data_IF_266024307698
#
_entry.id   IF_266024307698
#
_cell.length_a   1.000
_cell.length_b   1.000
_cell.length_c   1.000
_cell.angle_alpha   90.00
_cell.angle_beta   90.00
_cell.angle_gamma   90.00
#
_symmetry.space_group_name_H-M   'P 1'
#
loop_
_entity.id
_entity.type
_entity.pdbx_description
1 polymer ?
#
# COMPACT_ATOMS: atom_id res chain seq x y z
N UNK A 1 20.65 11.47 -23.36
CA UNK A 1 19.68 11.36 -21.98
C UNK A 1 20.48 12.49 -21.35
N UNK A 2 20.36 13.24 -19.97
CA UNK A 2 21.24 12.95 -19.04
C UNK A 2 20.96 12.17 -17.76
N UNK A 3 21.18 11.59 -17.55
CA UNK A 3 21.03 11.26 -16.17
C UNK A 3 20.70 11.99 -14.93
N UNK A 4 19.44 12.53 -14.34
CA UNK A 4 19.90 13.34 -12.89
C UNK A 4 19.61 12.77 -12.10
N UNK A 5 20.87 12.83 -10.93
CA UNK A 5 20.63 12.29 -9.86
C UNK A 5 20.17 13.04 -8.27
N UNK A 6 19.02 12.46 -7.98
CA UNK A 6 18.13 13.18 -6.95
C UNK A 6 18.87 12.81 -5.53
N UNK A 7 18.68 13.68 -4.85
CA UNK A 7 19.29 13.68 -3.11
C UNK A 7 18.27 13.73 -2.28
N UNK A 8 18.37 13.19 -1.26
CA UNK A 8 16.82 13.85 -0.13
C UNK A 8 17.76 12.62 0.82
N UNK A 9 17.98 13.92 1.93
CA UNK A 9 18.06 13.84 3.41
C UNK A 9 16.77 13.06 3.88
N UNK A 10 17.20 11.97 4.35
CA UNK A 10 16.45 11.28 5.61
C UNK A 10 16.80 11.22 6.96
N UNK A 11 15.32 11.83 7.39
CA UNK A 11 15.21 12.03 8.71
C UNK A 11 15.16 10.28 9.71
N UNK A 12 15.27 10.32 10.97
CA UNK A 12 15.23 9.02 11.55
C UNK A 12 13.72 8.63 11.40
N UNK A 13 13.87 7.41 11.12
CA UNK A 13 12.05 6.35 10.87
C UNK A 13 11.21 7.37 9.77
N UNK A 14 12.39 7.71 8.52
CA UNK A 14 10.88 8.13 7.70
C UNK A 14 11.22 7.18 6.66
N UNK A 15 10.16 7.49 5.69
CA UNK A 15 9.89 7.18 4.16
C UNK A 15 9.54 8.26 3.36
N UNK A 16 10.50 8.24 1.96
CA UNK A 16 10.32 9.15 1.29
C UNK A 16 9.91 8.81 -0.05
N UNK A 17 8.96 8.85 -0.22
CA UNK A 17 8.94 8.28 -2.18
C UNK A 17 8.84 8.91 -2.55
N UNK A 18 9.72 8.46 -3.83
CA UNK A 18 9.99 8.90 -5.31
C UNK A 18 9.20 8.67 -5.95
N UNK A 19 8.65 9.46 -7.21
CA UNK A 19 8.15 8.90 -8.31
C UNK A 19 9.20 9.78 -9.63
N UNK A 20 9.42 8.76 -10.58
CA UNK A 20 9.96 9.07 -11.60
C UNK A 20 9.22 9.03 -12.84
N UNK A 21 8.93 10.01 -14.17
CA UNK A 21 8.03 9.80 -14.88
C UNK A 21 9.52 9.73 -16.29
N UNK A 22 9.52 8.93 -17.03
CA UNK A 22 10.52 8.56 -17.94
C UNK A 22 9.87 8.59 -19.49
N UNK A 23 10.44 8.67 -20.46
CA UNK A 23 10.24 8.70 -21.77
C UNK A 23 11.19 7.62 -22.71
N UNK A 24 10.62 6.46 -23.49
CA UNK A 24 11.55 5.70 -23.70
C UNK A 24 11.02 5.90 -25.85
N UNK A 25 12.43 6.03 -26.03
CA UNK A 25 12.60 6.56 -27.51
C UNK A 25 12.57 5.62 -28.66
N UNK A 26 12.48 4.34 -28.07
CA UNK A 26 12.24 2.83 -29.00
C UNK A 26 12.48 2.09 -27.85
N UNK A 27 11.76 0.94 -28.34
CA UNK A 27 11.84 -0.69 -27.63
C UNK A 27 13.31 -0.89 -27.44
N UNK A 28 13.47 -1.69 -26.32
CA UNK A 28 15.03 -2.42 -25.85
C UNK A 28 14.74 -2.62 -24.05
N UNK A 29 15.80 -3.13 -23.70
CA UNK A 29 16.40 -3.12 -22.21
C UNK A 29 16.57 -1.47 -21.75
N UNK A 30 16.13 -1.31 -20.72
CA UNK A 30 16.82 0.10 -20.19
C UNK A 30 16.31 0.09 -18.64
N UNK A 31 18.21 -0.38 -18.16
CA UNK A 31 18.52 -0.23 -16.74
C UNK A 31 17.85 1.39 -15.88
N UNK A 32 17.22 0.89 -14.54
CA UNK A 32 16.88 1.87 -13.70
C UNK A 32 18.38 1.32 -12.80
N UNK A 33 19.00 3.03 -12.72
CA UNK A 33 20.02 3.33 -11.32
C UNK A 33 19.51 3.08 -10.11
N UNK A 34 19.95 2.28 -9.08
CA UNK A 34 19.43 1.61 -8.04
C UNK A 34 19.28 3.22 -6.83
N UNK A 35 18.51 3.05 -5.73
CA UNK A 35 18.80 4.06 -4.90
C UNK A 35 19.66 3.48 -4.11
N UNK A 36 21.17 4.73 -3.66
CA UNK A 36 21.91 4.75 -2.66
C UNK A 36 22.13 5.31 -1.37
N UNK A 37 22.21 4.37 0.07
CA UNK A 37 22.26 5.39 1.36
C UNK A 37 23.46 5.54 1.22
N UNK A 38 23.77 6.45 1.68
CA UNK A 38 25.25 7.43 1.89
C UNK A 38 25.47 7.84 3.56
N UNK A 39 26.41 7.67 3.87
CA UNK A 39 26.99 8.37 5.20
C UNK A 39 28.09 8.46 5.31
N UNK A 40 28.71 10.38 5.59
CA UNK A 40 29.86 10.80 5.59
C UNK A 40 30.79 10.56 4.44
N UNK A 41 30.25 9.99 2.88
CA UNK A 41 30.82 9.59 2.15
C UNK A 41 31.14 8.53 1.93
N UNK A 42 30.48 7.59 2.51
CA UNK A 42 30.32 6.01 2.83
C UNK A 42 29.10 5.58 2.06
N UNK A 43 29.41 4.84 1.11
CA UNK A 43 28.28 3.69 0.83
C UNK A 43 27.73 2.90 1.71
N UNK A 44 26.48 2.98 2.28
CA UNK A 44 25.90 1.93 3.31
C UNK A 44 25.27 0.92 2.63
N UNK A 45 24.46 1.62 1.44
CA UNK A 45 23.60 0.38 0.76
C UNK A 45 23.02 0.68 -0.42
N UNK A 46 22.89 -0.46 -1.27
CA UNK A 46 22.15 0.01 -2.55
C UNK A 46 21.23 -0.82 -2.84
N UNK A 47 20.26 -0.21 -3.77
CA UNK A 47 19.56 -0.94 -4.49
C UNK A 47 19.72 -2.25 -5.26
N UNK A 48 18.94 -3.30 -5.34
CA UNK A 48 18.72 -4.00 -6.35
C UNK A 48 18.63 -3.80 -7.77
N UNK A 49 19.66 -3.64 -8.77
CA UNK A 49 19.54 -2.58 -10.37
C UNK A 49 18.25 -3.37 -10.74
N UNK A 50 17.48 -2.70 -11.11
CA UNK A 50 16.01 -2.95 -11.96
C UNK A 50 16.28 -3.00 -13.59
N UNK A 51 15.39 -3.46 -14.51
CA UNK A 51 15.53 -3.28 -15.63
C UNK A 51 14.06 -3.25 -16.10
N UNK A 52 14.20 -2.39 -17.00
CA UNK A 52 12.48 -2.20 -17.57
C UNK A 52 13.06 -2.63 -19.18
N UNK A 53 11.98 -3.95 -19.77
CA UNK A 53 12.16 -4.30 -20.76
C UNK A 53 10.95 -3.30 -21.95
N UNK A 54 10.98 -2.45 -22.93
CA UNK A 54 10.05 -1.86 -23.60
C UNK A 54 9.77 -3.02 -24.48
N UNK A 55 8.80 -2.52 -25.50
CA UNK A 55 8.55 -3.47 -26.83
C UNK A 55 7.82 -3.25 -27.76
N UNK A 56 8.01 -3.31 -29.14
CA UNK A 56 7.34 -2.22 -30.39
C UNK A 56 6.05 -2.52 -30.15
N UNK A 57 5.54 -3.70 -29.12
CA UNK A 57 3.81 -3.81 -29.70
C UNK A 57 3.65 -5.14 -28.13
N UNK A 58 2.51 -4.55 -27.82
CA UNK A 58 2.14 -5.44 -26.63
C UNK A 58 1.68 -6.75 -27.20
N UNK A 59 2.53 -7.85 -26.56
CA UNK A 59 1.98 -9.04 -27.29
C UNK A 59 0.63 -9.53 -27.01
N UNK A 60 -0.65 -8.88 -27.68
CA UNK A 60 -1.41 -9.14 -27.55
C UNK A 60 -1.72 -9.77 -29.71
N UNK A 61 -2.08 -11.32 -29.56
CA UNK A 61 -2.08 -11.88 -30.61
C UNK A 61 -1.04 -13.21 -30.89
N UNK A 62 -0.95 -13.74 -29.62
CA UNK A 62 -0.14 -15.06 -30.40
C UNK A 62 -0.96 -16.48 -29.13
N UNK A 63 -2.22 -16.69 -30.04
CA UNK A 63 -2.97 -18.03 -29.44
C UNK A 63 -2.83 -18.80 -27.82
N UNK A 64 -2.40 -18.00 -27.01
CA UNK A 64 -2.76 -18.50 -25.77
C UNK A 64 -4.47 -18.00 -25.03
N UNK A 65 -4.93 -18.89 -25.34
CA UNK A 65 -6.30 -19.18 -24.32
C UNK A 65 -5.70 -19.04 -23.17
N UNK A 66 -5.16 -18.21 -22.15
CA UNK A 66 -5.26 -18.14 -20.95
C UNK A 66 -6.28 -17.38 -20.26
N UNK A 67 -6.40 -17.77 -18.92
CA UNK A 67 -7.69 -16.99 -18.05
C UNK A 67 -8.09 -15.62 -18.40
N UNK A 68 -8.89 -14.65 -17.73
CA UNK A 68 -9.35 -13.42 -17.91
C UNK A 68 -8.62 -13.08 -16.59
N UNK A 69 -7.24 -13.09 -16.85
CA UNK A 69 -5.98 -12.34 -15.58
C UNK A 69 -6.41 -10.77 -15.49
N UNK A 70 -6.49 -10.31 -14.99
CA UNK A 70 -6.36 -8.80 -14.74
C UNK A 70 -5.37 -8.15 -15.07
N UNK A 71 -5.36 -6.85 -15.91
CA UNK A 71 -4.15 -6.56 -16.71
C UNK A 71 -3.88 -5.61 -15.67
N UNK A 72 -4.77 -4.47 -14.85
CA UNK A 72 -4.29 -3.47 -14.02
C UNK A 72 -4.73 -4.07 -12.58
N UNK A 73 -3.67 -3.43 -11.51
CA UNK A 73 -4.39 -3.51 -9.96
C UNK A 73 -6.57 -2.96 -10.30
N UNK A 74 -6.74 -1.80 -10.65
CA UNK A 74 -7.84 -1.62 -10.80
C UNK A 74 -9.01 -2.91 -11.72
N UNK A 75 -8.69 -3.04 -12.34
CA UNK A 75 -9.46 -4.94 -13.07
C UNK A 75 -9.21 -5.48 -11.79
N UNK A 76 -8.48 -6.24 -11.57
CA UNK A 76 -8.35 -6.55 -10.21
C UNK A 76 -9.29 -6.65 -8.82
N UNK A 77 -9.37 -5.20 -8.52
CA UNK A 77 -10.05 -4.92 -7.69
C UNK A 77 -11.85 -4.71 -8.33
N UNK A 78 -12.15 -4.60 -9.23
CA UNK A 78 -13.31 -4.12 -9.80
C UNK A 78 -13.88 -5.95 -10.65
N UNK A 79 -13.43 -6.32 -10.86
CA UNK A 79 -13.66 -7.73 -11.87
C UNK A 79 -13.15 -8.95 -10.68
N UNK A 80 -11.93 -8.99 -10.41
CA UNK A 80 -11.26 -10.13 -9.87
C UNK A 80 -12.31 -10.44 -8.34
N UNK A 81 -11.73 -11.77 -8.01
CA UNK A 81 -11.78 -12.52 -6.57
C UNK A 81 -10.62 -11.95 -5.44
N UNK A 82 -11.16 -12.01 -4.56
CA UNK A 82 -10.42 -11.98 -3.37
C UNK A 82 -8.92 -12.73 -3.57
N UNK A 83 -8.80 -13.63 -4.17
CA UNK A 83 -7.55 -13.98 -4.15
C UNK A 83 -6.79 -13.55 -5.10
N UNK A 84 -7.73 -12.98 -6.52
CA UNK A 84 -7.02 -12.63 -7.39
C UNK A 84 -5.99 -11.34 -7.13
N UNK A 85 -7.09 -10.89 -6.20
CA UNK A 85 -6.37 -9.00 -5.15
C UNK A 85 -4.98 -9.43 -4.49
N UNK A 86 -5.22 -10.74 -3.63
CA UNK A 86 -4.12 -11.06 -2.77
C UNK A 86 -3.06 -11.51 -3.73
N UNK A 87 -3.13 -12.05 -4.55
CA UNK A 87 -2.06 -13.09 -5.33
C UNK A 87 -1.15 -11.75 -6.39
N UNK A 88 -2.37 -10.63 -6.34
CA UNK A 88 -1.49 -9.55 -7.27
C UNK A 88 -0.59 -8.57 -5.91
N UNK A 89 -1.30 -8.69 -4.77
CA UNK A 89 -0.69 -6.97 -3.61
C UNK A 89 0.25 -8.50 -3.39
N UNK A 90 0.68 -9.92 -3.52
CA UNK A 90 1.95 -10.82 -2.97
C UNK A 90 2.99 -10.96 -4.06
N UNK A 91 2.89 -10.26 -5.39
CA UNK A 91 3.81 -10.00 -6.28
C UNK A 91 4.28 -8.56 -6.52
N UNK A 92 5.67 -8.66 -6.02
CA UNK A 92 6.40 -7.42 -5.80
C UNK A 92 6.39 -6.47 -7.00
N UNK A 93 6.76 -7.52 -8.24
CA UNK A 93 7.19 -7.36 -9.78
C UNK A 93 6.09 -6.48 -10.17
N UNK A 94 4.52 -6.58 -9.30
CA UNK A 94 3.26 -5.50 -9.68
C UNK A 94 2.78 -4.45 -9.44
N UNK A 95 2.57 -3.20 -10.29
CA UNK A 95 2.72 -2.22 -10.12
C UNK A 95 1.24 -2.18 -8.89
N UNK A 96 1.01 -1.34 -8.36
CA UNK A 96 0.11 -0.55 -7.23
C UNK A 96 0.00 0.81 -7.04
N UNK A 97 -0.26 1.60 -7.36
CA UNK A 97 -0.74 3.19 -7.53
C UNK A 97 -1.15 3.06 -6.15
N UNK A 98 -0.70 3.95 -5.44
CA UNK A 98 -2.18 4.49 -4.03
C UNK A 98 -3.17 5.26 -4.45
N UNK A 99 -3.29 5.88 -5.52
CA UNK A 99 -4.38 6.54 -6.01
C UNK A 99 -5.37 4.96 -6.34
N UNK A 100 -4.95 3.72 -6.68
CA UNK A 100 -5.85 2.49 -7.12
C UNK A 100 -5.83 2.04 -5.87
N UNK A 101 -4.95 1.56 -4.59
CA UNK A 101 -5.54 1.35 -3.46
C UNK A 101 -7.29 2.35 -2.79
N UNK A 102 -6.99 3.45 -2.80
CA UNK A 102 -8.18 4.07 -2.83
C UNK A 102 -9.70 3.79 -3.48
N UNK A 103 -9.31 3.59 -4.51
CA UNK A 103 -10.38 3.31 -5.40
C UNK A 103 -11.16 2.09 -5.06
N UNK A 104 -9.89 0.83 -4.79
CA UNK A 104 -10.36 -0.77 -4.06
C UNK A 104 -10.83 -0.63 -2.67
N UNK A 105 -10.95 0.32 -2.10
CA UNK A 105 -11.27 0.38 -0.47
C UNK A 105 -12.76 0.92 -0.50
N UNK A 106 -13.01 1.25 -1.63
CA UNK A 106 -14.57 1.74 -2.04
C UNK A 106 -15.47 -0.10 -2.11
N UNK A 107 -14.57 -1.05 -2.52
CA UNK A 107 -15.04 -2.24 -2.42
C UNK A 107 -15.13 -2.85 -1.05
N UNK A 108 -14.64 -2.28 -0.21
CA UNK A 108 -14.05 -3.09 1.32
C UNK A 108 -15.29 -2.57 2.30
N UNK A 109 -16.58 -2.74 1.94
CA UNK A 109 -17.29 -2.27 2.86
C UNK A 109 -18.16 -3.23 3.63
N UNK A 110 -19.28 -3.17 4.32
CA UNK A 110 -20.07 -4.25 5.57
C UNK A 110 -19.39 -5.54 4.56
N UNK A 111 -19.40 -6.78 5.55
CA UNK A 111 -19.33 -8.15 4.72
C UNK A 111 -17.72 -8.24 4.18
N UNK A 112 -16.83 -7.40 3.69
CA UNK A 112 -15.84 -7.79 3.02
C UNK A 112 -14.31 -7.58 4.00
N UNK A 113 -14.36 -8.10 4.83
CA UNK A 113 -13.11 -8.04 5.95
C UNK A 113 -12.30 -8.46 5.48
N UNK A 114 -12.14 -9.96 4.76
CA UNK A 114 -11.29 -10.42 4.37
C UNK A 114 -10.20 -10.19 3.35
N UNK A 115 -11.53 -9.17 1.76
CA UNK A 115 -10.76 -8.40 1.49
C UNK A 115 -10.64 -7.32 1.58
N UNK A 116 -10.48 -6.83 2.31
CA UNK A 116 -9.88 -5.39 3.38
C UNK A 116 -8.65 -6.01 4.05
N UNK A 117 -8.53 -7.17 4.31
CA UNK A 117 -7.63 -7.77 5.34
C UNK A 117 -6.08 -7.85 4.23
N UNK A 118 -6.39 -8.28 3.27
CA UNK A 118 -5.56 -9.17 2.42
C UNK A 118 -4.95 -7.75 1.85
N UNK A 119 -5.78 -6.62 1.44
CA UNK A 119 -5.57 -5.62 0.47
C UNK A 119 -4.58 -4.81 1.89
N UNK A 120 -4.42 -4.63 3.14
CA UNK A 120 -3.83 -4.25 4.09
C UNK A 120 -2.37 -4.36 4.09
N UNK A 121 -3.06 -5.83 4.87
CA UNK A 121 -1.52 -6.81 4.72
C UNK A 121 0.04 -6.50 3.37
N UNK A 122 -1.10 -6.85 2.46
CA UNK A 122 -0.36 -6.34 1.25
C UNK A 122 0.21 -4.80 1.06
N UNK A 123 -0.42 -4.09 1.56
CA UNK A 123 -0.43 -2.54 0.87
C UNK A 123 0.78 -2.47 2.11
N UNK A 124 1.04 -2.94 3.43
CA UNK A 124 1.84 -2.70 4.74
C UNK A 124 2.94 -3.21 4.41
N UNK A 125 3.41 -4.38 3.66
CA UNK A 125 4.40 -5.23 2.97
C UNK A 125 5.09 -4.19 1.47
N UNK A 126 4.15 -3.47 1.55
CA UNK A 126 4.92 -2.73 0.07
C UNK A 126 5.40 -1.55 0.50
N UNK A 127 4.96 -1.23 1.72
CA UNK A 127 5.23 0.06 2.31
C UNK A 127 4.05 1.29 1.90
N UNK A 128 3.32 0.86 1.22
CA UNK A 128 1.74 1.69 1.15
C UNK A 128 0.77 1.73 1.79
N UNK A 129 0.69 3.23 1.47
CA UNK A 129 -0.59 4.08 2.58
C UNK A 129 -1.38 4.71 2.03
N UNK A 130 -2.69 4.18 2.33
CA UNK A 130 -3.87 4.88 1.73
C UNK A 130 -4.90 5.28 2.79
N UNK A 131 -5.61 6.55 2.93
CA UNK A 131 -6.21 7.09 4.13
C UNK A 131 -7.41 6.53 3.81
N UNK A 132 -7.82 6.39 2.70
CA UNK A 132 -9.38 5.78 2.80
C UNK A 132 -9.86 4.18 2.80
N UNK A 133 -8.48 3.49 2.69
CA UNK A 133 -8.44 1.86 3.06
C UNK A 133 -8.23 1.79 4.46
N UNK A 134 -7.26 2.91 5.47
CA UNK A 134 -7.05 2.50 6.33
C UNK A 134 -7.94 3.03 7.71
N UNK A 135 -9.23 4.15 7.33
CA UNK A 135 -9.74 4.68 7.38
C UNK A 135 -11.23 3.46 8.27
N UNK A 136 -11.47 2.33 7.31
CA UNK A 136 -12.07 1.47 7.12
C UNK A 136 -11.70 0.40 8.26
N UNK A 137 -10.39 0.65 8.78
CA UNK A 137 -10.26 -0.05 10.18
C UNK A 137 -11.45 0.04 10.85
N UNK A 138 -11.79 1.26 11.59
CA UNK A 138 -13.13 1.39 12.44
C UNK A 138 -13.91 0.17 11.58
N UNK A 139 -14.10 0.48 10.44
CA UNK A 139 -15.44 -0.57 10.55
C UNK A 139 -15.21 -2.18 10.71
N UNK A 140 -14.20 -2.40 10.00
CA UNK A 140 -13.75 -3.85 10.58
C UNK A 140 -13.46 -3.94 11.64
N UNK A 141 -13.41 -3.22 12.83
CA UNK A 141 -13.03 -3.13 14.14
C UNK A 141 -11.63 -3.58 14.30
N UNK A 142 -10.55 -3.55 13.84
CA UNK A 142 -9.44 -3.94 13.54
C UNK A 142 -8.60 -3.07 14.44
N UNK A 143 -8.01 -3.49 15.85
CA UNK A 143 -7.23 -2.76 16.74
C UNK A 143 -5.77 -2.60 16.17
N UNK A 144 -5.09 -3.20 15.71
CA UNK A 144 -3.62 -3.12 14.91
C UNK A 144 -4.01 -1.68 13.75
N UNK A 145 -4.89 -1.97 12.91
CA UNK A 145 -4.88 -1.32 11.51
C UNK A 145 -5.62 0.24 12.14
N UNK A 146 -6.78 0.32 13.34
CA UNK A 146 -6.73 1.54 13.59
C UNK A 146 -5.96 2.00 14.70
N UNK A 147 -5.01 1.89 15.11
CA UNK A 147 -3.95 2.26 15.69
C UNK A 147 -2.58 3.06 14.81
N UNK A 148 -2.45 2.19 13.47
CA UNK A 148 -1.55 2.80 12.34
C UNK A 148 -2.55 4.15 11.67
N UNK A 149 -3.73 4.13 11.14
CA UNK A 149 -4.67 5.19 11.01
C UNK A 149 -4.43 6.04 11.77
N UNK A 150 -4.88 5.86 13.10
CA UNK A 150 -4.59 7.59 14.07
C UNK A 150 -2.95 8.41 13.73
N UNK A 151 -2.32 7.23 14.11
CA UNK A 151 -0.71 7.49 14.18
C UNK A 151 -0.37 8.19 13.18
N UNK A 152 -0.97 7.55 11.93
CA UNK A 152 -0.10 8.54 10.47
C UNK A 152 -1.90 9.76 9.99
N UNK A 153 -2.48 9.52 10.27
CA UNK A 153 -3.54 10.57 10.04
C UNK A 153 -3.88 11.44 10.84
N UNK A 154 -3.87 10.82 12.27
CA UNK A 154 -4.19 11.98 13.05
C UNK A 154 -3.11 12.06 14.69
N UNK A 155 -2.01 12.57 14.43
CA UNK A 155 -1.01 12.44 15.04
C UNK A 155 -1.47 13.18 16.23
N UNK A 156 -1.56 14.45 15.59
CA UNK A 156 -2.56 14.98 17.12
C UNK A 156 -2.86 14.63 18.37
N UNK A 157 -3.78 14.19 17.33
CA UNK A 157 -4.91 13.59 18.81
C UNK A 157 -4.04 12.42 19.36
N UNK A 158 -3.21 11.62 18.64
CA UNK A 158 -2.85 10.64 19.43
C UNK A 158 -1.77 11.10 20.53
N UNK A 159 -1.62 11.90 20.22
CA UNK A 159 -0.32 12.82 21.22
C UNK A 159 -1.02 13.57 22.34
N UNK A 160 -2.36 13.70 21.94
CA UNK A 160 -3.23 13.75 23.76
C UNK A 160 -3.98 13.04 24.36
N UNK A 161 -4.14 12.07 23.75
CA UNK A 161 -4.73 10.68 24.53
C UNK A 161 -3.60 9.69 24.65
N UNK A 162 -2.77 9.59 23.88
CA UNK A 162 -1.75 8.37 24.36
C UNK A 162 -0.67 9.04 25.25
N UNK A 163 -0.75 8.12 26.57
CA UNK A 163 0.63 8.60 27.93
C UNK A 163 1.67 8.68 27.16
N UNK A 164 2.67 9.17 27.75
CA UNK A 164 4.11 9.38 27.03
C UNK A 164 4.54 8.20 26.85
N UNK A 165 5.22 7.24 26.39
CA UNK A 165 5.76 5.84 26.06
C UNK A 165 5.13 4.43 26.13
N UNK A 166 3.83 4.70 26.11
CA UNK A 166 3.03 3.24 25.90
C UNK A 166 2.31 3.61 24.80
N UNK A 167 3.08 3.53 23.18
CA UNK A 167 2.00 3.41 21.56
C UNK A 167 0.94 1.95 22.03
N UNK A 168 0.08 2.54 22.80
CA UNK A 168 -0.95 1.31 22.67
C UNK A 168 -2.98 2.34 22.82
N UNK A 169 -2.94 2.64 22.12
CA UNK A 169 -4.26 3.51 21.78
C UNK A 169 -5.44 2.10 22.51
N UNK A 170 -5.87 2.61 23.78
CA UNK A 170 -6.65 1.61 24.38
C UNK A 170 -8.05 1.94 23.95
N UNK A 171 -8.56 1.34 22.78
CA UNK A 171 -9.98 1.18 22.42
C UNK A 171 -10.67 0.21 22.92
N UNK A 172 -11.00 1.00 24.36
CA UNK A 172 -12.17 0.15 25.66
C UNK A 172 -13.57 -0.06 24.77
N UNK A 173 -13.11 -1.83 24.91
CA UNK A 173 -14.61 -2.57 24.78
C UNK A 173 -15.83 -1.85 24.75
N UNK A 174 -16.21 -1.05 25.63
CA UNK A 174 -17.33 -0.31 26.03
C UNK A 174 -18.23 0.10 25.30
N UNK A 175 -17.64 0.18 23.67
CA UNK A 175 -18.62 0.63 22.48
C UNK A 175 -18.84 -0.40 21.65
N UNK A 176 -18.44 -2.00 21.80
CA UNK A 176 -18.96 -3.13 21.40
C UNK A 176 -20.06 -3.79 21.72
N UNK A 177 -20.83 -3.92 22.65
CA UNK A 177 -21.86 -4.55 23.37
C UNK A 177 -23.01 -2.84 23.23
N UNK A 178 -23.76 -3.17 21.94
CA UNK A 178 -25.05 -2.77 22.16
C UNK A 178 -25.84 -2.94 23.38
N UNK A 179 -26.27 -2.26 24.24
CA UNK A 179 -27.96 -2.18 24.47
C UNK A 179 -28.36 -3.47 25.19
N UNK A 180 -27.96 -4.44 26.20
CA UNK A 180 -28.67 -4.82 26.58
C UNK A 180 -29.61 -4.36 27.88
N UNK A 181 -31.55 -4.21 27.06
CA UNK A 181 -31.85 -3.37 28.23
C UNK A 181 -32.17 -3.70 29.20
N UNK A 182 -31.81 -2.30 30.64
CA UNK A 182 -32.30 -2.35 31.70
C UNK A 182 -33.73 -2.89 31.73
N UNK A 183 -34.56 -3.69 32.59
CA UNK A 183 -35.85 -4.15 33.35
C UNK A 183 -35.89 -4.04 34.21
N UNK A 184 -37.04 -2.94 34.59
CA UNK A 184 -37.42 -2.36 35.90
C UNK A 184 -37.73 -3.40 36.93
N UNK A 185 -37.47 -3.25 38.15
CA UNK A 185 -38.04 -4.13 39.16
C UNK A 185 -39.23 -5.32 39.33
#
# INVERSE_FOLDING_TARGET
>A
MATESRQHLFQPYSTVPEELYFYFPAPGKFGMFPAHVWKRDKLLACGSPTWIEVVERRVEEEGASLAKEPKSFTDACQEGTVEAVAAWMEDPARPVHPAELEAAARRCGPGQEELWARLVAGAQRRGLYSVALWSLSLLHRSAPAIEEFLLQSHPDFVQSVAVPGTSTVILESSLLHGARKEGPT
#
